data_IF_823833666096
#
_entry.id   IF_823833666096
#
_cell.length_a   1.000
_cell.length_b   1.000
_cell.length_c   1.000
_cell.angle_alpha   90.00
_cell.angle_beta   90.00
_cell.angle_gamma   90.00
#
_symmetry.space_group_name_H-M   'P 1'
#
loop_
_entity.id
_entity.type
_entity.pdbx_description
1 polymer ?
#
# COMPACT_ATOMS: atom_id res chain seq x y z
N UNK A 1 7.29 -18.71 -43.87
CA UNK A 1 6.00 -18.40 -43.67
C UNK A 1 5.63 -17.64 -42.87
N UNK A 2 5.66 -16.25 -42.83
CA UNK A 2 4.60 -15.30 -44.26
C UNK A 2 3.36 -15.70 -43.46
N UNK A 3 2.85 -14.34 -43.11
CA UNK A 3 1.70 -13.75 -43.53
C UNK A 3 1.09 -13.13 -42.06
N UNK A 4 1.41 -11.60 -41.96
CA UNK A 4 0.96 -10.41 -42.66
C UNK A 4 -0.73 -10.29 -43.00
N UNK A 5 -1.58 -9.27 -41.77
CA UNK A 5 -2.78 -8.68 -42.07
C UNK A 5 -2.68 -7.76 -41.52
N UNK A 6 -3.06 -6.56 -41.61
CA UNK A 6 -3.44 -5.19 -42.27
C UNK A 6 -4.68 -4.76 -41.80
N UNK A 7 -4.36 -3.22 -41.05
CA UNK A 7 -5.24 -1.82 -41.21
C UNK A 7 -6.80 -2.27 -41.07
N UNK A 8 -7.06 -1.46 -40.27
CA UNK A 8 -8.21 -0.24 -40.79
C UNK A 8 -8.36 0.75 -39.32
N UNK A 9 -8.23 2.04 -40.38
CA UNK A 9 -8.74 3.19 -40.01
C UNK A 9 -9.86 3.38 -41.02
N UNK A 10 -10.84 4.34 -39.80
CA UNK A 10 -11.45 5.25 -40.19
C UNK A 10 -12.17 6.29 -38.82
N UNK A 11 -11.67 7.48 -38.78
CA UNK A 11 -12.69 8.88 -39.34
C UNK A 11 -13.79 8.66 -38.74
N UNK A 12 -13.49 9.83 -38.20
CA UNK A 12 -14.60 11.45 -37.94
C UNK A 12 -15.80 11.38 -37.77
N UNK A 13 -16.72 12.24 -37.18
CA UNK A 13 -17.13 13.29 -37.21
C UNK A 13 -17.35 14.24 -36.10
N UNK A 14 -17.34 15.06 -35.74
CA UNK A 14 -17.49 16.71 -34.86
C UNK A 14 -18.73 17.17 -35.21
N UNK A 15 -19.92 17.56 -35.03
CA UNK A 15 -19.51 19.32 -34.59
C UNK A 15 -20.06 19.62 -33.19
N UNK A 16 -19.79 21.00 -33.24
CA UNK A 16 -19.48 22.14 -32.03
C UNK A 16 -21.14 22.76 -32.22
N UNK A 17 -21.56 23.10 -31.10
CA UNK A 17 -22.24 24.67 -30.64
C UNK A 17 -22.14 25.02 -29.71
N UNK A 18 -22.09 26.22 -29.46
CA UNK A 18 -22.12 26.93 -28.28
C UNK A 18 -23.03 27.93 -29.01
N UNK A 19 -24.15 28.63 -28.21
CA UNK A 19 -23.63 30.33 -27.66
C UNK A 19 -24.49 30.68 -25.87
N UNK A 20 -23.61 31.55 -25.61
CA UNK A 20 -23.81 32.60 -25.24
C UNK A 20 -25.41 33.26 -24.34
N UNK A 21 -25.41 33.61 -23.35
CA UNK A 21 -26.09 35.38 -23.38
C UNK A 21 -25.82 35.31 -21.40
N UNK A 22 -25.53 36.03 -20.83
CA UNK A 22 -25.32 37.76 -20.69
C UNK A 22 -26.40 37.89 -19.45
N UNK A 23 -26.28 39.25 -18.62
CA UNK A 23 -26.73 40.28 -18.30
C UNK A 23 -27.08 39.58 -16.80
N UNK A 24 -26.78 40.38 -15.92
CA UNK A 24 -26.57 41.71 -15.41
C UNK A 24 -27.15 42.65 -14.15
N UNK A 25 -26.22 43.33 -13.34
CA UNK A 25 -27.03 44.05 -12.50
C UNK A 25 -27.61 44.20 -11.52
N UNK A 26 -27.47 44.95 -10.14
CA UNK A 26 -27.18 45.87 -9.62
C UNK A 26 -27.51 45.97 -8.39
N UNK A 27 -26.76 46.88 -7.30
CA UNK A 27 -27.32 48.01 -6.04
C UNK A 27 -26.66 47.54 -4.89
N UNK A 28 -25.62 48.15 -5.03
CA UNK A 28 -25.47 49.53 -3.79
C UNK A 28 -26.57 49.37 -2.45
N UNK A 29 -26.15 49.51 -1.59
CA UNK A 29 -25.73 50.93 -0.68
C UNK A 29 -25.42 50.54 0.93
N UNK A 30 -24.34 51.48 1.42
CA UNK A 30 -24.34 52.32 2.56
C UNK A 30 -24.47 51.62 3.84
N UNK A 31 -23.29 51.91 4.48
CA UNK A 31 -23.65 52.36 6.13
C UNK A 31 -24.14 53.21 6.62
N UNK A 32 -24.53 53.39 8.05
CA UNK A 32 -23.38 53.59 9.14
C UNK A 32 -22.95 53.65 10.42
N UNK A 33 -21.45 53.23 10.98
CA UNK A 33 -21.09 53.88 12.06
C UNK A 33 -22.09 53.89 13.25
N UNK A 34 -21.78 53.20 14.64
CA UNK A 34 -21.39 54.39 15.78
C UNK A 34 -20.43 53.01 17.06
N UNK A 35 -19.48 53.26 17.43
CA UNK A 35 -18.98 54.24 18.71
C UNK A 35 -18.72 52.83 19.68
N UNK A 36 -17.58 52.75 20.08
CA UNK A 36 -16.81 52.51 21.29
C UNK A 36 -17.20 52.29 22.36
N UNK A 37 -16.28 51.05 23.28
CA UNK A 37 -16.26 51.34 24.27
C UNK A 37 -15.04 50.79 25.17
N UNK A 38 -13.97 50.84 25.40
CA UNK A 38 -12.43 50.43 25.83
C UNK A 38 -12.81 49.00 27.26
N UNK A 39 -12.27 48.38 27.07
CA UNK A 39 -11.48 47.50 28.04
C UNK A 39 -10.48 47.06 27.85
N UNK A 40 -9.58 47.11 28.81
CA UNK A 40 -7.66 46.94 28.89
C UNK A 40 -7.23 45.22 28.81
N UNK A 41 -6.73 44.31 29.05
CA UNK A 41 -5.63 43.47 28.00
C UNK A 41 -5.72 42.12 28.92
N UNK A 42 -6.69 41.34 28.55
CA UNK A 42 -6.29 39.67 29.45
C UNK A 42 -4.74 39.09 28.57
N UNK A 43 -4.18 38.75 29.31
CA UNK A 43 -2.71 37.60 28.65
C UNK A 43 -2.99 37.20 27.81
N UNK A 44 -2.22 36.91 27.05
CA UNK A 44 -1.86 35.70 25.35
C UNK A 44 -1.11 35.02 26.43
N UNK A 45 -1.23 33.74 26.21
CA UNK A 45 -0.58 32.41 26.43
C UNK A 45 0.61 32.47 25.21
N UNK A 46 1.54 32.18 25.45
CA UNK A 46 2.47 32.29 24.57
C UNK A 46 2.85 30.90 24.04
N UNK A 47 2.54 30.80 22.57
CA UNK A 47 2.08 30.67 21.41
C UNK A 47 3.56 29.77 21.23
N UNK A 48 3.97 28.47 22.09
CA UNK A 48 5.02 27.45 21.83
C UNK A 48 4.93 27.63 20.13
N UNK A 49 6.34 28.03 19.93
CA UNK A 49 7.05 27.88 18.30
C UNK A 49 7.39 25.85 18.30
N UNK A 50 6.56 25.33 17.60
CA UNK A 50 6.62 24.32 16.54
C UNK A 50 8.10 24.78 15.98
N UNK A 51 9.10 24.17 16.62
CA UNK A 51 10.44 24.04 16.28
C UNK A 51 9.94 23.07 14.39
N UNK A 52 10.20 23.73 13.29
CA UNK A 52 10.31 23.11 12.12
C UNK A 52 11.41 22.46 12.04
N UNK A 53 11.20 21.10 12.27
CA UNK A 53 11.94 20.28 11.73
C UNK A 53 12.93 20.45 10.57
N UNK A 54 14.07 21.33 10.70
CA UNK A 54 14.84 21.50 9.23
C UNK A 54 14.96 19.80 8.26
N UNK A 55 14.03 19.91 6.87
CA UNK A 55 14.86 19.20 5.99
C UNK A 55 16.15 18.75 6.16
N UNK A 56 16.29 17.57 6.26
CA UNK A 56 17.55 16.67 6.29
C UNK A 56 18.06 17.52 4.22
N UNK A 57 19.30 17.49 4.24
CA UNK A 57 19.95 17.45 2.89
C UNK A 57 19.25 16.17 2.37
N UNK A 58 19.71 15.86 1.21
CA UNK A 58 19.40 14.84 -0.14
C UNK A 58 20.55 13.62 0.58
N UNK A 59 21.70 14.38 0.24
CA UNK A 59 23.03 13.47 1.07
C UNK A 59 22.95 12.96 2.22
N UNK A 60 21.98 13.71 3.66
CA UNK A 60 21.44 13.81 4.93
C UNK A 60 20.87 11.96 4.58
N UNK A 61 19.92 12.57 4.06
CA UNK A 61 18.71 11.43 3.90
C UNK A 61 19.25 10.11 2.89
N UNK A 62 19.81 9.79 2.06
CA UNK A 62 20.59 9.06 1.91
C UNK A 62 21.41 8.32 3.19
N UNK A 63 22.10 8.74 3.67
CA UNK A 63 22.94 8.33 4.42
C UNK A 63 22.09 7.81 5.69
N UNK A 64 20.94 8.11 6.27
CA UNK A 64 20.42 8.07 6.96
C UNK A 64 19.60 6.55 7.04
N UNK A 65 19.06 6.56 5.35
CA UNK A 65 18.67 4.74 4.85
C UNK A 65 19.83 3.97 5.03
N UNK A 66 21.11 4.53 4.73
CA UNK A 66 22.30 2.97 4.41
C UNK A 66 22.67 2.77 6.11
N UNK A 67 22.35 3.46 7.07
CA UNK A 67 22.12 3.53 8.40
C UNK A 67 21.27 2.36 8.78
N UNK A 68 19.98 2.77 8.11
CA UNK A 68 19.01 2.14 8.36
C UNK A 68 18.76 0.62 8.25
N UNK A 69 19.28 0.43 7.03
CA UNK A 69 19.51 -0.70 6.42
C UNK A 69 20.75 -1.45 6.33
N UNK A 70 21.82 -1.18 7.04
CA UNK A 70 22.73 -1.89 7.57
C UNK A 70 23.97 -2.29 6.32
N UNK A 71 23.69 -1.21 5.41
CA UNK A 71 24.74 -1.31 4.21
C UNK A 71 25.10 0.41 3.83
N UNK A 72 26.24 0.20 3.43
CA UNK A 72 27.07 1.61 3.03
C UNK A 72 27.21 1.30 1.57
N UNK A 73 26.43 2.41 0.33
CA UNK A 73 27.22 1.86 -0.71
C UNK A 73 28.49 2.34 -1.22
N UNK A 74 28.91 1.45 -2.19
CA UNK A 74 30.17 1.74 -2.31
C UNK A 74 30.19 2.43 -4.20
N UNK A 75 28.67 2.38 -4.76
CA UNK A 75 28.63 3.25 -5.35
C UNK A 75 27.10 3.33 -5.03
N UNK A 76 26.83 5.23 -4.15
CA UNK A 76 25.64 5.75 -3.97
C UNK A 76 24.84 5.88 -5.23
N UNK A 77 25.11 5.67 -6.82
CA UNK A 77 24.06 6.29 -7.73
C UNK A 77 23.05 5.13 -7.33
N UNK A 78 23.67 3.74 -7.02
CA UNK A 78 22.47 2.75 -7.52
C UNK A 78 21.25 2.97 -5.93
N UNK A 79 21.69 3.58 -4.97
CA UNK A 79 20.70 4.37 -3.51
C UNK A 79 19.76 5.01 -4.16
N UNK A 80 20.75 6.67 -5.01
CA UNK A 80 19.83 7.34 -5.85
C UNK A 80 18.89 7.12 -6.80
N UNK A 81 19.48 6.15 -7.48
CA UNK A 81 18.24 5.61 -8.64
C UNK A 81 16.91 4.44 -7.82
N UNK A 82 17.06 3.86 -6.99
CA UNK A 82 16.26 2.99 -6.01
C UNK A 82 15.25 4.11 -5.93
N UNK A 83 15.82 5.00 -4.85
CA UNK A 83 15.30 5.87 -4.33
C UNK A 83 14.03 7.46 -5.60
N UNK A 84 14.33 7.30 -6.62
CA UNK A 84 14.26 8.00 -7.55
C UNK A 84 13.11 7.75 -8.20
N UNK A 85 11.71 7.76 -8.28
CA UNK A 85 10.59 7.63 -8.82
C UNK A 85 10.60 8.18 -10.33
N UNK A 86 9.80 7.56 -11.43
CA UNK A 86 9.52 7.80 -12.68
C UNK A 86 9.48 9.56 -13.09
N UNK A 87 8.22 9.89 -11.79
CA UNK A 87 7.87 11.26 -11.89
C UNK A 87 8.78 12.31 -11.68
N UNK A 88 9.59 12.17 -11.12
CA UNK A 88 11.00 13.25 -11.07
C UNK A 88 12.16 12.85 -11.91
N UNK A 89 11.64 12.52 -13.08
CA UNK A 89 12.61 12.31 -13.84
C UNK A 89 12.65 13.67 -15.32
N UNK A 90 13.69 14.02 -15.41
CA UNK A 90 13.80 15.35 -16.20
C UNK A 90 13.22 14.48 -17.53
N UNK A 91 13.91 13.54 -18.15
CA UNK A 91 13.27 12.79 -19.47
C UNK A 91 12.81 11.45 -19.28
N UNK A 92 11.03 12.38 -19.29
CA UNK A 92 10.15 10.82 -19.38
C UNK A 92 10.23 9.87 -19.87
N UNK A 93 11.07 9.57 -21.13
CA UNK A 93 11.86 8.64 -21.71
C UNK A 93 12.98 7.63 -21.17
N UNK A 94 13.48 8.03 -20.40
CA UNK A 94 14.63 7.78 -19.71
C UNK A 94 14.21 6.95 -18.23
N UNK A 95 13.47 5.88 -18.49
CA UNK A 95 12.93 5.02 -17.52
C UNK A 95 13.69 4.34 -16.79
N UNK A 96 15.14 4.50 -17.25
CA UNK A 96 16.68 3.22 -16.73
C UNK A 96 17.06 3.68 -15.65
N UNK A 97 16.61 5.70 -15.28
CA UNK A 97 16.95 6.12 -14.37
C UNK A 97 16.13 6.21 -13.59
N UNK A 98 15.32 5.72 -13.06
CA UNK A 98 13.99 5.37 -12.39
C UNK A 98 14.72 4.18 -11.22
N UNK A 99 13.85 3.65 -10.62
CA UNK A 99 13.47 2.87 -9.09
C UNK A 99 13.15 1.42 -10.32
N UNK A 100 12.68 1.71 -11.54
CA UNK A 100 12.03 0.26 -12.09
C UNK A 100 12.60 -0.73 -11.95
N UNK A 101 13.70 -1.03 -12.80
CA UNK A 101 14.86 -1.89 -13.34
C UNK A 101 15.60 -2.36 -11.91
N UNK A 102 15.34 -1.76 -10.72
CA UNK A 102 16.05 -2.16 -9.68
C UNK A 102 14.89 -3.16 -8.82
N UNK A 103 14.15 -2.39 -9.03
CA UNK A 103 12.18 -3.21 -8.35
C UNK A 103 12.49 -4.58 -8.97
N UNK A 104 12.35 -4.55 -9.99
CA UNK A 104 12.19 -5.60 -11.15
C UNK A 104 13.33 -6.78 -10.62
N UNK A 105 14.65 -6.59 -10.36
CA UNK A 105 15.75 -7.40 -9.78
C UNK A 105 15.05 -7.61 -7.95
N UNK A 106 14.81 -6.45 -7.59
CA UNK A 106 14.85 -6.81 -5.92
C UNK A 106 13.64 -8.05 -5.71
N UNK A 107 12.59 -7.79 -6.40
CA UNK A 107 11.86 -8.41 -6.16
C UNK A 107 12.00 -10.25 -6.47
N UNK A 108 12.85 -10.60 -7.00
CA UNK A 108 13.23 -11.81 -7.88
C UNK A 108 14.37 -12.34 -6.59
N UNK A 109 15.55 -11.06 -5.87
CA UNK A 109 16.18 -11.30 -5.10
C UNK A 109 15.33 -11.72 -3.42
N UNK A 110 14.26 -10.84 -3.47
CA UNK A 110 13.42 -10.93 -1.94
C UNK A 110 13.02 -12.39 -1.76
N UNK A 111 11.95 -12.42 -3.12
CA UNK A 111 11.60 -13.50 -3.42
C UNK A 111 12.58 -15.17 -3.13
N UNK A 112 13.98 -15.04 -3.54
CA UNK A 112 14.91 -16.28 -3.79
C UNK A 112 15.45 -15.95 -1.87
N UNK A 113 15.73 -14.83 -1.10
CA UNK A 113 16.01 -14.95 0.00
C UNK A 113 14.98 -15.72 1.07
N UNK A 114 13.78 -14.95 0.77
CA UNK A 114 12.85 -15.42 1.64
C UNK A 114 12.20 -16.89 1.59
N UNK A 115 12.28 -17.63 0.48
CA UNK A 115 12.10 -18.84 0.07
C UNK A 115 13.38 -19.54 0.70
N UNK A 116 14.83 -19.17 0.49
CA UNK A 116 15.32 -20.31 1.74
C UNK A 116 15.21 -19.89 2.98
N UNK A 117 15.10 -18.85 3.80
CA UNK A 117 14.80 -18.40 4.99
C UNK A 117 13.64 -19.38 5.59
N UNK A 118 12.38 -19.37 4.90
CA UNK A 118 11.20 -20.11 5.21
C UNK A 118 11.40 -21.87 4.67
N UNK A 119 12.39 -22.19 3.88
CA UNK A 119 12.86 -23.80 3.75
C UNK A 119 13.26 -24.50 4.79
N UNK A 120 14.57 -23.24 5.86
CA UNK A 120 15.29 -23.57 6.41
C UNK A 120 14.44 -23.42 8.02
N UNK A 121 13.69 -22.57 8.36
CA UNK A 121 12.97 -22.44 9.54
C UNK A 121 11.76 -23.21 9.57
N UNK A 122 11.57 -23.93 8.74
CA UNK A 122 10.12 -24.73 8.56
C UNK A 122 10.28 -26.16 7.48
N UNK A 123 11.28 -26.49 8.19
CA UNK A 123 11.56 -28.17 7.65
C UNK A 123 10.43 -29.32 7.91
N UNK A 124 9.47 -29.35 8.50
CA UNK A 124 8.43 -30.27 7.75
C UNK A 124 7.08 -29.35 7.70
N UNK A 125 6.85 -27.90 6.97
CA UNK A 125 6.38 -27.40 5.72
C UNK A 125 5.90 -27.66 4.76
N UNK A 126 4.62 -28.29 4.18
CA UNK A 126 4.94 -28.78 2.79
C UNK A 126 4.83 -27.26 1.87
N UNK A 127 4.66 -27.44 0.35
CA UNK A 127 5.27 -26.82 -0.64
C UNK A 127 3.93 -25.68 -0.40
N UNK A 128 2.51 -26.25 0.07
CA UNK A 128 1.47 -25.13 -0.16
C UNK A 128 1.51 -24.49 1.28
N UNK A 129 2.42 -24.69 2.27
CA UNK A 129 2.51 -23.90 3.09
C UNK A 129 3.50 -22.91 3.39
N UNK A 130 4.80 -23.56 2.75
CA UNK A 130 6.05 -22.51 2.07
C UNK A 130 5.22 -21.27 1.07
N UNK A 131 4.55 -21.67 0.15
CA UNK A 131 3.88 -20.96 -0.75
C UNK A 131 3.04 -19.71 -0.64
N UNK A 132 2.42 -20.27 0.83
CA UNK A 132 1.46 -19.07 1.37
C UNK A 132 2.46 -18.20 1.85
N UNK A 133 3.26 -18.87 2.89
CA UNK A 133 4.23 -17.74 3.73
C UNK A 133 4.88 -16.69 3.06
N UNK A 134 5.43 -17.33 1.90
CA UNK A 134 6.04 -16.45 1.21
C UNK A 134 5.24 -15.35 0.28
N UNK A 135 4.02 -16.04 -0.15
CA UNK A 135 2.97 -14.85 -0.73
C UNK A 135 2.75 -13.64 0.18
N UNK A 136 2.72 -13.97 1.99
CA UNK A 136 2.52 -13.00 2.68
C UNK A 136 3.36 -11.45 2.80
N UNK A 137 4.71 -12.85 2.57
CA UNK A 137 6.07 -11.92 3.28
C UNK A 137 6.48 -11.40 1.89
N UNK A 138 6.35 -11.10 0.71
CA UNK A 138 6.90 -10.79 -0.14
C UNK A 138 5.49 -9.81 -0.94
N UNK A 139 4.24 -9.64 -0.66
CA UNK A 139 3.31 -8.91 -0.93
C UNK A 139 3.58 -7.63 -0.57
N UNK A 140 3.30 -6.76 -1.74
CA UNK A 140 3.15 -5.20 -1.97
C UNK A 140 3.13 -4.73 -0.20
N UNK A 141 2.32 -4.89 0.80
CA UNK A 141 2.13 -4.21 2.03
C UNK A 141 2.78 -4.28 2.88
N UNK A 142 3.45 -5.68 2.46
CA UNK A 142 4.96 -6.15 3.57
C UNK A 142 5.63 -5.34 2.89
N UNK A 143 6.29 -5.09 1.85
CA UNK A 143 7.43 -4.35 1.69
C UNK A 143 6.64 -2.78 1.77
N UNK A 144 5.85 -2.34 1.65
CA UNK A 144 5.70 -1.27 2.11
C UNK A 144 5.30 -0.57 3.64
N UNK A 145 4.81 -2.03 4.52
CA UNK A 145 5.68 -1.84 6.16
C UNK A 145 7.07 -1.88 6.34
N UNK A 146 7.63 -2.69 5.43
CA UNK A 146 9.17 -2.64 5.90
C UNK A 146 9.90 -1.35 5.73
N UNK A 147 9.51 -0.82 4.07
CA UNK A 147 9.92 0.43 3.77
C UNK A 147 10.01 1.44 4.50
N UNK A 148 8.45 1.60 5.85
CA UNK A 148 8.29 2.58 6.54
C UNK A 148 9.12 2.21 7.64
N UNK A 149 8.89 1.19 8.36
CA UNK A 149 10.27 1.15 9.02
C UNK A 149 11.82 1.46 9.10
N UNK A 150 12.33 1.10 7.90
CA UNK A 150 13.15 1.79 6.74
C UNK A 150 13.52 3.11 6.86
N UNK A 151 12.11 3.68 7.29
CA UNK A 151 12.13 5.24 6.63
C UNK A 151 12.51 5.47 4.87
N UNK A 152 12.69 4.69 4.64
CA UNK A 152 12.38 5.17 2.73
C UNK A 152 11.69 6.12 2.80
N UNK A 153 10.56 5.95 2.76
CA UNK A 153 9.57 7.11 2.28
C UNK A 153 10.27 8.83 2.76
N UNK A 154 10.90 9.16 3.87
CA UNK A 154 11.65 10.43 3.46
C UNK A 154 12.79 10.80 2.71
N UNK A 155 13.16 9.43 1.66
CA UNK A 155 14.41 10.02 0.68
C UNK A 155 13.57 9.64 -0.32
N UNK A 156 12.79 9.76 -0.58
CA UNK A 156 12.13 9.29 -2.05
C UNK A 156 12.16 10.73 -2.84
N UNK A 157 12.65 10.41 -4.09
CA UNK A 157 12.37 11.52 -5.21
C UNK A 157 11.01 11.79 -5.93
N UNK A 158 10.64 12.80 -5.43
CA UNK A 158 9.17 12.69 -6.38
C UNK A 158 9.21 13.89 -7.46
N UNK A 159 8.60 14.09 -8.52
CA UNK A 159 8.54 14.96 -9.12
C UNK A 159 7.62 15.95 -8.69
N UNK A 160 7.64 17.50 -9.23
CA UNK A 160 6.74 18.87 -8.18
C UNK A 160 5.61 18.77 -8.83
N UNK A 161 5.50 17.73 -10.15
CA UNK A 161 3.75 18.16 -11.03
C UNK A 161 2.45 16.80 -10.08
N UNK A 162 2.02 17.30 -9.27
CA UNK A 162 0.76 16.31 -8.63
C UNK A 162 0.99 15.56 -7.62
N UNK A 163 2.19 15.20 -7.19
CA UNK A 163 2.64 14.25 -6.36
C UNK A 163 2.37 14.22 -4.80
N UNK A 164 1.43 14.86 -4.19
CA UNK A 164 1.79 15.43 -2.70
C UNK A 164 2.93 14.77 -1.44
N UNK A 165 2.18 14.86 -0.83
CA UNK A 165 2.98 14.27 0.69
C UNK A 165 2.13 13.28 0.84
N UNK A 166 0.98 12.96 0.44
CA UNK A 166 0.24 11.47 0.63
C UNK A 166 1.07 10.39 -0.41
N UNK A 167 1.30 10.79 -1.80
CA UNK A 167 1.97 9.57 -2.90
C UNK A 167 3.03 8.94 -2.12
N UNK A 168 4.16 9.36 -1.90
CA UNK A 168 4.98 9.09 -0.75
C UNK A 168 4.52 7.51 0.61
N UNK A 169 3.67 7.87 1.05
CA UNK A 169 2.41 6.83 1.82
C UNK A 169 2.09 5.99 1.11
N UNK A 170 1.84 6.03 -0.22
CA UNK A 170 0.79 5.09 -0.94
C UNK A 170 1.73 3.48 -0.53
N UNK A 171 1.44 2.23 -0.57
CA UNK A 171 1.43 1.24 -0.47
C UNK A 171 2.44 0.50 -1.91
N UNK A 172 1.77 0.72 -2.74
CA UNK A 172 2.47 1.09 -4.55
C UNK A 172 3.59 1.09 -4.42
N UNK A 173 3.88 2.47 -3.94
CA UNK A 173 5.12 3.06 -4.31
C UNK A 173 6.29 2.61 -3.30
N UNK A 174 5.68 2.64 -2.00
CA UNK A 174 6.52 1.79 -0.79
C UNK A 174 7.04 0.56 -1.14
N UNK A 175 6.20 0.02 -1.56
CA UNK A 175 7.25 -1.24 -1.76
C UNK A 175 7.57 -1.77 -3.09
N UNK A 176 7.23 -0.95 -4.56
CA UNK A 176 8.11 -0.97 -5.37
C UNK A 176 9.93 -0.31 -4.89
N UNK A 177 9.64 0.66 -4.23
CA UNK A 177 11.36 0.80 -3.49
C UNK A 177 11.91 0.38 -2.94
N UNK A 178 11.31 -0.40 -1.44
CA UNK A 178 11.36 -1.22 -0.86
C UNK A 178 12.32 -2.58 -1.71
N UNK A 179 11.91 -2.85 -2.96
CA UNK A 179 12.43 -3.99 -3.41
C UNK A 179 13.24 -3.24 -4.57
N UNK A 180 13.11 -1.96 -4.68
CA UNK A 180 14.53 -1.22 -5.95
C UNK A 180 15.50 -0.93 -4.74
N UNK A 181 15.23 -0.93 -3.65
CA UNK A 181 16.02 -0.98 -2.58
C UNK A 181 17.26 -2.27 -2.39
N UNK A 182 16.73 -3.01 -2.12
CA UNK A 182 16.81 -4.75 -2.31
C UNK A 182 17.59 -4.83 -3.07
N UNK A 183 17.36 -4.32 -4.38
CA UNK A 183 18.01 -4.67 -5.74
C UNK A 183 19.49 -3.86 -6.26
N UNK A 184 19.20 -3.07 -5.43
CA UNK A 184 20.48 -1.87 -5.41
C UNK A 184 21.72 -2.40 -4.51
N UNK A 185 21.17 -3.01 -2.98
CA UNK A 185 21.75 -3.52 -2.00
C UNK A 185 22.78 -4.64 -3.02
N UNK A 186 21.76 -5.63 -3.68
CA UNK A 186 22.63 -6.84 -4.45
C UNK A 186 23.34 -6.92 -5.54
N UNK A 187 22.99 -5.55 -5.77
CA UNK A 187 23.97 -5.19 -7.25
C UNK A 187 25.53 -4.47 -6.83
N UNK A 188 25.16 -3.53 -5.23
CA UNK A 188 26.32 -3.27 -5.03
C UNK A 188 27.30 -4.54 -3.56
N UNK A 189 26.46 -5.37 -2.85
CA UNK A 189 27.22 -6.18 -2.28
C UNK A 189 26.87 -7.70 -2.35
N UNK A 190 26.61 -7.81 -3.42
CA UNK A 190 26.48 -8.94 -3.56
C UNK A 190 24.86 -10.09 -2.76
N UNK A 191 24.35 -11.08 -3.09
CA UNK A 191 23.95 -12.18 -2.29
C UNK A 191 24.21 -11.68 -0.50
N UNK A 192 24.92 -11.76 -0.21
CA UNK A 192 25.18 -11.81 0.90
C UNK A 192 24.81 -10.63 2.08
N UNK A 193 24.97 -9.46 1.58
CA UNK A 193 24.50 -8.28 1.67
C UNK A 193 23.62 -7.79 1.52
N UNK A 194 22.65 -8.63 0.59
CA UNK A 194 20.80 -8.78 0.42
C UNK A 194 20.24 -9.69 1.37
N UNK A 195 20.94 -10.56 1.43
CA UNK A 195 20.34 -11.76 2.82
C UNK A 195 20.55 -10.88 4.03
N UNK A 196 21.65 -10.59 4.41
CA UNK A 196 21.32 -9.65 5.75
C UNK A 196 20.37 -8.89 5.53
N UNK A 197 20.07 -7.96 5.12
CA UNK A 197 19.26 -7.09 5.18
C UNK A 197 17.90 -7.76 5.25
N UNK A 198 17.76 -8.50 4.12
CA UNK A 198 16.51 -9.25 4.28
C UNK A 198 15.85 -9.75 5.59
N UNK A 199 16.92 -10.24 5.77
CA UNK A 199 16.83 -11.83 7.42
C UNK A 199 16.60 -10.19 8.47
N UNK A 200 16.89 -9.45 8.46
CA UNK A 200 17.21 -8.21 9.48
C UNK A 200 15.69 -7.56 9.21
N UNK A 201 15.15 -7.21 8.31
CA UNK A 201 13.57 -7.01 7.91
C UNK A 201 12.56 -7.75 8.21
N UNK A 202 12.64 -8.89 7.85
CA UNK A 202 11.75 -9.91 7.69
C UNK A 202 11.64 -10.75 8.73
N UNK A 203 12.93 -11.78 9.95
CA UNK A 203 12.55 -12.43 10.65
C UNK A 203 11.57 -12.41 11.32
N UNK A 204 11.35 -11.30 11.88
CA UNK A 204 9.94 -10.88 13.04
C UNK A 204 8.73 -11.40 11.96
N UNK A 205 8.98 -10.84 10.96
CA UNK A 205 7.36 -10.95 10.33
C UNK A 205 7.29 -13.00 10.15
N UNK A 206 8.17 -13.31 9.53
CA UNK A 206 8.55 -14.84 9.24
C UNK A 206 7.41 -16.11 10.26
N UNK A 207 8.33 -15.43 11.75
CA UNK A 207 7.53 -15.96 12.92
C UNK A 207 6.52 -16.11 13.06
N UNK A 208 5.47 -15.21 12.17
CA UNK A 208 3.93 -15.11 12.65
C UNK A 208 3.24 -16.37 12.41
N UNK A 209 2.46 -17.11 13.68
CA UNK A 209 1.41 -17.64 12.99
C UNK A 209 0.70 -17.61 11.42
N UNK A 210 0.73 -18.84 10.62
CA UNK A 210 -0.11 -18.87 9.38
C UNK A 210 -1.77 -18.25 9.51
N UNK A 211 -2.15 -18.97 10.87
CA UNK A 211 -3.46 -18.54 11.12
C UNK A 211 -3.62 -17.40 10.81
N UNK A 212 -2.83 -16.22 11.47
CA UNK A 212 -3.18 -14.86 11.65
C UNK A 212 -3.01 -14.39 10.09
N UNK A 213 -2.60 -14.77 8.97
CA UNK A 213 -2.06 -14.72 7.76
C UNK A 213 -3.15 -14.66 6.34
N UNK A 214 -4.09 -15.83 7.12
CA UNK A 214 -5.19 -16.24 5.91
C UNK A 214 -6.32 -15.36 5.83
N UNK A 215 -6.69 -15.19 5.11
CA UNK A 215 -8.04 -14.14 4.45
C UNK A 215 -9.02 -15.55 5.54
N UNK A 216 -10.31 -14.61 5.75
CA UNK A 216 -11.54 -15.38 6.48
C UNK A 216 -12.77 -16.08 5.64
N UNK A 217 -12.59 -15.83 4.33
CA UNK A 217 -12.74 -16.34 3.07
C UNK A 217 -12.65 -17.87 2.53
N UNK A 218 -11.24 -17.17 2.55
CA UNK A 218 -10.15 -18.84 1.99
C UNK A 218 -10.18 -19.99 2.91
N UNK A 219 -10.18 -19.59 4.42
CA UNK A 219 -10.55 -20.45 5.40
C UNK A 219 -12.24 -20.97 5.37
N UNK A 220 -12.91 -20.21 5.27
CA UNK A 220 -14.09 -20.93 5.24
C UNK A 220 -14.68 -22.02 3.76
N UNK A 221 -14.31 -20.88 2.57
CA UNK A 221 -13.78 -22.05 1.50
C UNK A 221 -13.51 -23.07 1.68
N UNK A 222 -12.76 -23.38 2.19
CA UNK A 222 -11.35 -24.58 2.77
C UNK A 222 -12.35 -25.61 3.67
N UNK A 223 -12.77 -24.87 4.47
CA UNK A 223 -13.59 -25.42 5.60
C UNK A 223 -14.78 -26.09 5.22
N UNK A 224 -15.73 -25.83 4.50
CA UNK A 224 -16.99 -25.85 3.60
C UNK A 224 -16.44 -26.87 2.46
N UNK A 225 -15.45 -26.97 1.62
CA UNK A 225 -14.44 -27.90 1.11
C UNK A 225 -14.16 -29.26 1.45
N UNK A 226 -14.14 -29.15 2.51
CA UNK A 226 -13.71 -30.24 3.43
C UNK A 226 -14.78 -31.00 4.49
N UNK A 227 -15.66 -30.64 4.60
CA UNK A 227 -17.21 -31.24 4.46
C UNK A 227 -18.19 -31.09 3.43
N UNK A 228 -17.58 -31.06 2.36
CA UNK A 228 -18.18 -31.56 1.44
C UNK A 228 -19.65 -30.80 0.99
N UNK A 229 -19.21 -29.54 1.35
CA UNK A 229 -20.51 -28.36 1.47
C UNK A 229 -20.07 -27.81 -0.06
N UNK A 230 -20.97 -26.84 -0.86
CA UNK A 230 -20.45 -26.25 -2.12
C UNK A 230 -19.66 -24.74 -1.36
N UNK A 231 -19.31 -23.56 -2.33
CA UNK A 231 -18.53 -22.77 -2.08
C UNK A 231 -19.80 -21.94 -1.23
N UNK A 232 -19.04 -20.93 -0.23
CA UNK A 232 -19.81 -20.30 0.48
C UNK A 232 -20.54 -19.31 -0.41
N UNK A 233 -21.57 -18.90 -0.46
CA UNK A 233 -22.63 -17.54 -0.93
C UNK A 233 -22.30 -16.07 0.00
N UNK A 234 -22.44 -14.78 -0.57
CA UNK A 234 -21.87 -13.81 0.41
C UNK A 234 -23.11 -12.85 -0.58
N UNK A 235 -24.32 -12.42 0.46
CA UNK A 235 -24.99 -11.40 0.02
C UNK A 235 -25.34 -10.37 0.86
N UNK A 236 -25.61 -9.17 0.04
CA UNK A 236 -25.61 -7.69 0.97
C UNK A 236 -26.93 -7.83 1.49
N UNK A 237 -27.11 -7.24 2.81
CA UNK A 237 -28.24 -7.23 3.05
C UNK A 237 -29.02 -5.92 3.30
N UNK A 238 -28.00 -4.99 3.32
CA UNK A 238 -27.61 -3.50 3.76
C UNK A 238 -26.83 -2.80 3.11
N UNK A 239 -27.00 -1.85 2.94
CA UNK A 239 -26.29 -0.43 2.91
C UNK A 239 -26.38 0.87 3.38
N UNK A 240 -25.85 1.50 4.38
CA UNK A 240 -26.06 2.35 4.94
C UNK A 240 -25.20 3.56 5.32
N UNK A 241 -25.22 4.34 5.65
CA UNK A 241 -23.74 5.76 5.71
C UNK A 241 -24.06 6.69 4.32
N UNK A 242 -23.44 7.86 4.64
CA UNK A 242 -22.98 8.54 3.45
C UNK A 242 -22.22 7.80 2.06
N UNK A 243 -22.28 8.53 1.20
CA UNK A 243 -21.65 8.24 -0.08
C UNK A 243 -19.64 8.50 0.46
N UNK A 244 -19.22 8.99 1.02
CA UNK A 244 -18.03 8.93 1.53
C UNK A 244 -17.63 8.22 2.61
N UNK A 245 -18.78 7.37 3.33
CA UNK A 245 -18.50 6.57 4.34
C UNK A 245 -19.73 5.47 4.47
N UNK A 246 -19.97 4.83 3.66
CA UNK A 246 -21.30 3.70 3.47
C UNK A 246 -20.16 2.28 4.13
N UNK A 247 -21.34 2.24 4.66
CA UNK A 247 -21.69 0.86 5.53
C UNK A 247 -22.67 -0.20 5.20
N UNK A 248 -21.43 -1.42 5.02
CA UNK A 248 -22.07 -2.61 4.28
C UNK A 248 -22.38 -3.66 5.19
N UNK A 249 -24.02 -4.45 5.34
CA UNK A 249 -24.10 -5.53 5.85
C UNK A 249 -24.33 -6.58 4.91
N UNK A 250 -23.07 -8.10 5.32
CA UNK A 250 -23.04 -9.10 3.83
C UNK A 250 -23.47 -10.16 4.83
N UNK A 251 -24.49 -10.78 4.59
CA UNK A 251 -24.56 -12.23 5.11
C UNK A 251 -23.81 -13.51 4.25
N UNK A 252 -23.30 -14.11 4.89
CA UNK A 252 -22.60 -15.22 4.43
C UNK A 252 -23.03 -17.14 4.48
N UNK A 253 -23.64 -17.32 3.28
CA UNK A 253 -24.82 -18.45 3.65
C UNK A 253 -24.23 -19.37 3.10
N UNK A 254 -24.80 -20.65 3.95
CA UNK A 254 -24.21 -22.32 3.07
C UNK A 254 -24.94 -22.96 3.88
N UNK A 255 -25.44 -24.27 2.74
CA UNK A 255 -26.13 -25.31 2.93
C UNK A 255 -26.24 -25.68 4.57
N UNK A 256 -27.23 -26.04 5.14
CA UNK A 256 -27.94 -26.39 6.84
C UNK A 256 -26.73 -25.91 7.69
N UNK A 257 -26.38 -24.58 7.22
CA UNK A 257 -25.71 -23.56 8.32
C UNK A 257 -26.35 -22.09 8.27
N UNK A 258 -26.39 -22.32 9.64
CA UNK A 258 -26.97 -20.84 10.12
C UNK A 258 -26.28 -19.38 9.43
N UNK A 259 -26.85 -18.67 8.59
CA UNK A 259 -25.92 -17.52 8.46
C UNK A 259 -25.35 -16.91 9.04
N UNK A 260 -24.26 -16.21 9.14
CA UNK A 260 -23.75 -15.07 9.49
C UNK A 260 -23.12 -13.89 9.26
N UNK A 261 -23.57 -12.18 8.94
CA UNK A 261 -23.42 -11.52 9.39
C UNK A 261 -22.03 -10.72 9.44
N UNK A 262 -21.86 -9.80 8.97
CA UNK A 262 -20.43 -8.70 8.80
C UNK A 262 -20.78 -7.09 8.62
N UNK A 263 -20.32 -6.48 9.43
CA UNK A 263 -20.13 -5.49 8.59
C UNK A 263 -18.59 -4.53 8.44
N UNK A 264 -18.73 -3.63 7.15
CA UNK A 264 -17.41 -3.42 7.11
C UNK A 264 -17.86 -2.32 5.92
N UNK A 265 -16.67 -0.79 6.12
CA UNK A 265 -16.77 0.28 5.40
C UNK A 265 -16.71 0.10 3.47
N UNK A 266 -16.34 -1.34 3.40
CA UNK A 266 -16.21 -1.62 1.90
C UNK A 266 -16.99 -2.88 2.20
N UNK A 267 -17.60 -3.55 0.39
CA UNK A 267 -18.20 -4.82 0.64
C UNK A 267 -17.12 -6.12 1.17
N UNK A 268 -16.21 -5.84 0.56
CA UNK A 268 -15.06 -6.69 0.36
C UNK A 268 -14.50 -6.93 2.40
N UNK A 269 -14.80 -5.73 2.91
CA UNK A 269 -14.41 -5.69 4.75
C UNK A 269 -15.73 -6.76 5.86
N UNK A 270 -17.03 -6.21 4.58
CA UNK A 270 -17.82 -6.76 5.54
C UNK A 270 -17.93 -8.35 5.22
N UNK A 271 -17.78 -8.67 3.69
CA UNK A 271 -17.62 -10.12 3.54
C UNK A 271 -16.37 -11.25 4.22
N UNK A 272 -15.52 -10.11 4.54
CA UNK A 272 -13.93 -11.32 5.62
C UNK A 272 -14.71 -11.36 6.96
N UNK A 273 -15.77 -10.13 7.70
CA UNK A 273 -16.32 -10.33 8.68
C UNK A 273 -17.16 -11.31 8.54
N UNK A 274 -17.66 -11.22 7.79
CA UNK A 274 -19.17 -12.73 7.74
C UNK A 274 -18.13 -13.74 8.08
N UNK A 275 -17.47 -14.02 6.91
CA UNK A 275 -16.73 -15.29 7.29
C UNK A 275 -16.14 -15.22 8.13
N UNK A 276 -15.68 -14.65 9.06
CA UNK A 276 -14.69 -14.61 10.77
C UNK A 276 -16.12 -15.36 11.38
N UNK A 277 -17.25 -14.16 11.04
CA UNK A 277 -17.98 -14.31 12.25
C UNK A 277 -18.84 -15.87 12.03
N UNK A 278 -18.69 -16.81 11.40
CA UNK A 278 -19.19 -18.35 10.65
C UNK A 278 -17.88 -18.75 11.46
N UNK A 279 -16.96 -18.63 10.67
CA UNK A 279 -15.90 -19.48 11.56
C UNK A 279 -15.42 -19.31 12.96
N UNK A 280 -15.44 -18.45 13.62
CA UNK A 280 -15.68 -18.20 15.13
C UNK A 280 -16.47 -19.01 15.49
N UNK A 281 -18.25 -18.86 14.95
CA UNK A 281 -19.19 -19.93 15.39
C UNK A 281 -19.28 -21.51 15.67
N UNK A 282 -18.55 -21.64 14.56
CA UNK A 282 -18.02 -23.44 13.97
C UNK A 282 -16.88 -23.68 14.84
N UNK A 283 -16.10 -22.87 16.13
CA UNK A 283 -15.07 -23.62 16.20
C UNK A 283 -13.84 -23.13 15.25
N UNK A 284 -13.81 -22.83 13.74
CA UNK A 284 -12.93 -22.98 13.18
C UNK A 284 -11.27 -21.83 13.43
N UNK A 285 -12.06 -20.82 13.91
CA UNK A 285 -11.10 -19.51 14.38
C UNK A 285 -11.62 -19.34 15.78
N UNK A 286 -10.44 -18.80 16.34
CA UNK A 286 -10.59 -17.95 17.77
C UNK A 286 -10.70 -19.10 18.96
N UNK A 287 -10.51 -20.28 18.42
CA UNK A 287 -10.20 -20.93 20.03
C UNK A 287 -8.33 -20.58 20.68
N UNK A 288 -8.80 -20.79 21.53
CA UNK A 288 -7.91 -20.25 22.72
C UNK A 288 -6.63 -21.56 22.35
N UNK A 289 -5.23 -20.85 21.88
CA UNK A 289 -4.29 -21.73 22.47
C UNK A 289 -3.85 -22.27 23.74
N UNK A 290 -4.57 -23.43 24.55
CA UNK A 290 -4.26 -23.85 25.29
C UNK A 290 -3.20 -24.51 24.91
#
# INVERSE_FOLDING_TARGET
MEQAFLHRSMMDDRPDDNPETATARTGSSREPRESAEAAAPASTPARKSARKKKKASPRGAAKAVEERIGHEFADPRLLTTALTHVSSLKDPNNRTASYQRLEFLGDHVLGLVISDMLFQAFPHADEGELSKRLSDLVRRETCADVARAMGLHEAIKLGAVGVGAADRLRNSVLGDICEAVIGAVYLDGGYPAARQMIEGAWSERMRKPLKALRDPKTILQEWAQGKGLPTPTYREVERTGPHHDPKFRISVELPDIAPAEGIGTTKRAAEKAAAFALLAREGVVGGRDE
#
